data_IF_522304534583
#
_entry.id   IF_522304534583
#
_cell.length_a   1.000
_cell.length_b   1.000
_cell.length_c   1.000
_cell.angle_alpha   90.00
_cell.angle_beta   90.00
_cell.angle_gamma   90.00
#
_symmetry.space_group_name_H-M   'P 1'
#
loop_
_entity.id
_entity.type
_entity.pdbx_description
1 polymer ?
#
# COMPACT_ATOMS: atom_id res chain seq x y z
N UNK A 1 -41.27 11.02 -20.02
CA UNK A 1 -41.22 10.85 -18.15
C UNK A 1 -40.53 9.04 -18.11
N UNK A 2 -39.23 9.24 -16.97
CA UNK A 2 -38.50 8.28 -16.38
C UNK A 2 -38.77 7.91 -15.06
N UNK A 3 -39.09 6.75 -15.05
CA UNK A 3 -39.39 6.65 -13.38
C UNK A 3 -38.32 7.17 -12.52
N UNK A 4 -38.08 8.10 -11.48
CA UNK A 4 -37.35 8.49 -10.69
C UNK A 4 -36.23 7.84 -9.89
N UNK A 5 -36.53 6.30 -9.68
CA UNK A 5 -36.22 5.47 -9.00
C UNK A 5 -34.67 4.90 -9.17
N UNK A 6 -34.16 5.50 -9.86
CA UNK A 6 -33.02 5.28 -10.73
C UNK A 6 -31.88 6.30 -10.19
N UNK A 7 -31.96 7.37 -9.30
CA UNK A 7 -31.02 7.85 -8.73
C UNK A 7 -29.80 7.47 -8.47
N UNK A 8 -28.90 6.81 -8.97
CA UNK A 8 -27.36 6.16 -8.30
C UNK A 8 -27.34 7.22 -7.07
N UNK A 9 -27.29 6.68 -6.08
CA UNK A 9 -26.77 7.41 -4.73
C UNK A 9 -25.38 7.86 -4.93
N UNK A 10 -24.76 9.20 -5.53
CA UNK A 10 -23.53 9.13 -5.92
C UNK A 10 -23.32 9.51 -4.81
N UNK A 11 -22.01 8.50 -4.50
CA UNK A 11 -21.38 8.35 -2.87
C UNK A 11 -20.73 10.03 -3.17
N UNK A 12 -20.83 10.42 -1.70
CA UNK A 12 -19.97 11.76 -1.52
C UNK A 12 -18.69 11.65 -1.94
N UNK A 13 -18.24 12.65 -3.09
CA UNK A 13 -16.65 12.39 -3.52
C UNK A 13 -15.95 13.29 -2.15
N UNK A 14 -14.88 12.25 -1.64
CA UNK A 14 -14.42 12.46 -0.71
C UNK A 14 -14.15 14.18 -0.81
N UNK A 15 -14.02 14.50 0.59
CA UNK A 15 -13.74 15.81 0.95
C UNK A 15 -11.93 16.72 1.39
N UNK A 16 -10.95 16.39 0.26
CA UNK A 16 -9.72 16.64 0.41
C UNK A 16 -9.95 17.66 1.16
N UNK A 17 -9.42 18.26 2.91
CA UNK A 17 -9.28 19.03 3.08
C UNK A 17 -7.92 19.70 2.75
N UNK A 18 -7.48 21.06 2.36
CA UNK A 18 -5.98 21.30 1.96
C UNK A 18 -5.06 20.65 3.10
N UNK A 19 -5.17 20.46 4.73
CA UNK A 19 -4.46 20.22 5.77
C UNK A 19 -4.28 18.94 5.67
N UNK A 20 -4.66 17.85 5.15
CA UNK A 20 -4.00 16.87 5.30
C UNK A 20 -3.89 15.45 4.55
N UNK A 21 -2.36 15.82 4.02
CA UNK A 21 -1.80 15.37 3.10
C UNK A 21 -0.20 15.19 4.33
N UNK A 22 -0.16 15.60 5.36
CA UNK A 22 1.06 15.26 6.13
C UNK A 22 1.39 14.22 6.86
N UNK A 23 2.29 13.51 6.07
CA UNK A 23 2.58 11.99 6.65
C UNK A 23 3.08 11.85 7.83
N UNK A 24 1.95 11.78 9.00
CA UNK A 24 2.60 11.53 10.01
C UNK A 24 3.12 10.50 10.58
N UNK A 25 4.55 10.59 11.00
CA UNK A 25 5.52 9.24 11.20
C UNK A 25 4.61 7.90 11.83
N UNK A 26 4.88 6.95 11.14
CA UNK A 26 4.39 5.48 11.17
C UNK A 26 4.70 5.77 12.97
N UNK A 27 4.39 5.11 13.84
CA UNK A 27 4.94 5.07 15.33
C UNK A 27 4.07 3.50 15.33
N UNK A 28 5.15 2.24 15.24
CA UNK A 28 5.02 1.59 15.44
C UNK A 28 4.15 0.65 16.73
N UNK A 29 3.36 -0.57 16.56
CA UNK A 29 3.25 -0.91 17.47
C UNK A 29 2.68 -2.36 17.49
N UNK A 30 3.73 -2.89 17.58
CA UNK A 30 3.31 -4.19 17.71
C UNK A 30 3.71 -5.21 16.04
N UNK A 31 2.49 -6.22 15.52
CA UNK A 31 3.01 -6.74 14.27
C UNK A 31 2.76 -5.75 13.01
N UNK A 32 3.54 -5.00 13.41
CA UNK A 32 4.02 -3.95 11.96
C UNK A 32 3.83 -4.64 10.40
N UNK A 33 3.36 -4.32 9.28
CA UNK A 33 3.28 -4.83 8.21
C UNK A 33 4.81 -4.44 7.59
N UNK A 34 4.94 -5.94 6.91
CA UNK A 34 6.42 -5.68 5.85
C UNK A 34 5.39 -5.07 4.76
N UNK A 35 6.35 -4.12 4.64
CA UNK A 35 6.16 -3.19 2.95
C UNK A 35 7.11 -3.87 2.16
N UNK A 36 6.75 -4.22 0.48
CA UNK A 36 7.73 -5.01 0.39
C UNK A 36 7.51 -3.75 -1.26
N UNK A 37 8.81 -3.13 -1.50
CA UNK A 37 8.99 -2.39 -2.71
C UNK A 37 9.44 -3.15 -4.04
N UNK A 38 8.44 -3.15 -4.53
CA UNK A 38 9.20 -4.25 -6.02
C UNK A 38 9.65 -3.04 -7.02
N UNK A 39 10.85 -2.67 -7.39
CA UNK A 39 11.15 -1.27 -8.20
C UNK A 39 12.53 -1.83 -8.59
N UNK A 40 12.36 -2.06 -10.24
CA UNK A 40 13.67 -2.38 -11.10
C UNK A 40 14.90 -1.83 -11.15
N UNK A 41 14.79 -0.55 -11.12
CA UNK A 41 15.45 0.49 -10.85
C UNK A 41 16.30 0.49 -9.51
N UNK A 42 17.35 0.22 -9.78
CA UNK A 42 18.17 -0.15 -8.20
C UNK A 42 18.46 1.28 -7.62
N UNK A 43 18.52 2.48 -8.35
CA UNK A 43 18.63 3.50 -7.59
C UNK A 43 17.36 4.58 -6.88
N UNK A 44 16.17 3.85 -7.55
CA UNK A 44 15.17 4.21 -7.41
C UNK A 44 14.15 3.47 -5.78
N UNK A 45 14.75 2.01 -6.04
CA UNK A 45 15.06 1.13 -4.55
C UNK A 45 15.23 1.25 -3.70
N UNK A 46 16.49 1.72 -3.50
CA UNK A 46 17.69 2.48 -2.46
C UNK A 46 16.58 3.86 -1.71
N UNK A 47 16.77 4.69 -2.98
CA UNK A 47 15.54 5.93 -2.33
C UNK A 47 14.43 5.53 -1.52
N UNK A 48 14.01 4.63 -2.32
CA UNK A 48 12.43 4.73 -1.75
C UNK A 48 12.55 3.64 -0.49
N UNK A 49 13.39 2.75 -0.18
CA UNK A 49 13.93 2.03 0.98
C UNK A 49 14.18 2.98 2.20
N UNK A 50 15.10 4.41 1.85
CA UNK A 50 15.39 4.85 2.91
C UNK A 50 14.54 6.11 3.51
N UNK A 51 13.48 6.36 2.07
CA UNK A 51 12.32 7.13 2.52
C UNK A 51 11.37 6.25 3.66
N UNK A 52 10.95 5.29 3.44
CA UNK A 52 10.32 4.61 3.89
C UNK A 52 10.75 3.93 5.54
N UNK A 53 11.94 3.66 5.66
CA UNK A 53 12.76 3.65 6.67
C UNK A 53 12.89 4.47 7.67
N UNK A 54 13.20 6.00 6.97
CA UNK A 54 13.33 6.90 8.03
C UNK A 54 11.85 7.25 8.52
N UNK A 55 10.42 7.14 7.97
CA UNK A 55 9.20 7.29 8.19
C UNK A 55 9.09 5.81 9.21
N UNK A 56 9.80 4.83 9.52
CA UNK A 56 9.34 4.13 10.83
C UNK A 56 8.90 2.41 10.39
N UNK A 57 8.43 2.30 8.71
CA UNK A 57 8.07 1.69 8.01
C UNK A 57 9.24 0.54 8.00
N UNK A 58 8.97 -1.06 8.36
CA UNK A 58 9.90 -2.68 8.03
C UNK A 58 9.52 -2.78 6.22
N UNK A 59 10.57 -2.02 5.51
CA UNK A 59 10.43 -2.46 4.11
C UNK A 59 11.55 -3.03 3.50
N UNK A 60 11.25 -4.08 2.77
CA UNK A 60 12.25 -4.67 1.78
C UNK A 60 12.81 -4.31 0.31
N UNK A 61 13.23 -4.38 -0.19
CA UNK A 61 13.21 -4.34 -1.46
C UNK A 61 13.28 -6.05 -2.54
N UNK A 62 12.19 -5.25 -3.38
CA UNK A 62 12.54 -6.41 -4.74
C UNK A 62 13.19 -6.15 -6.15
N UNK A 63 12.89 -6.66 -7.23
CA UNK A 63 13.00 -5.85 -8.44
C UNK A 63 12.37 -6.41 -9.37
N UNK A 64 11.44 -7.80 -9.23
CA UNK A 64 10.42 -8.01 -9.56
C UNK A 64 9.49 -8.87 -9.27
N UNK A 65 8.60 -8.55 -9.93
CA UNK A 65 6.93 -9.02 -9.31
C UNK A 65 6.69 -10.04 -8.56
N UNK A 66 8.11 -11.38 -9.27
CA UNK A 66 7.39 -12.64 -9.15
C UNK A 66 8.22 -13.06 -7.60
N UNK A 67 9.09 -12.07 -7.34
CA UNK A 67 9.75 -12.05 -5.66
C UNK A 67 8.76 -11.59 -4.97
N UNK A 68 8.19 -10.66 -5.18
CA UNK A 68 7.08 -10.11 -4.23
C UNK A 68 6.24 -11.41 -3.98
N UNK A 69 5.10 -11.68 -5.44
CA UNK A 69 4.29 -12.99 -4.96
C UNK A 69 5.17 -14.61 -3.97
N UNK A 70 6.59 -14.40 -3.88
CA UNK A 70 7.32 -15.65 -3.13
C UNK A 70 7.10 -15.23 -2.15
N UNK A 71 7.49 -14.01 -1.39
CA UNK A 71 7.39 -12.95 -0.49
C UNK A 71 6.05 -13.38 0.43
N UNK A 72 5.15 -13.22 -0.34
CA UNK A 72 3.38 -13.09 0.29
C UNK A 72 3.37 -14.65 0.47
N UNK A 73 3.52 -15.36 -0.27
CA UNK A 73 3.22 -16.55 -0.08
C UNK A 73 3.90 -17.59 1.13
N UNK A 74 5.04 -16.89 1.24
CA UNK A 74 6.11 -17.49 2.71
C UNK A 74 5.39 -16.54 4.11
N UNK A 75 5.09 -15.30 4.13
CA UNK A 75 4.59 -14.87 5.24
C UNK A 75 2.61 -15.28 5.45
N UNK A 76 3.09 -15.71 6.25
CA UNK A 76 1.89 -17.08 6.82
C UNK A 76 0.56 -16.23 6.77
N UNK A 77 0.39 -15.05 5.93
CA UNK A 77 -0.96 -14.49 6.02
C UNK A 77 -1.92 -13.86 4.54
N UNK A 78 -1.62 -14.47 3.33
CA UNK A 78 -2.51 -14.48 2.35
C UNK A 78 -3.36 -16.32 2.79
N UNK A 79 -4.76 -16.27 2.12
CA UNK A 79 -5.63 -17.26 2.27
C UNK A 79 -5.03 -17.59 0.51
N UNK A 80 -4.68 -19.12 0.60
CA UNK A 80 -4.68 -19.79 -0.91
C UNK A 80 -5.25 -19.28 -2.00
N UNK A 81 -4.28 -18.79 -3.03
CA UNK A 81 -4.89 -18.53 -4.39
C UNK A 81 -5.89 -19.30 -4.49
N UNK A 82 -7.56 -18.53 -4.68
CA UNK A 82 -7.99 -19.56 -5.52
C UNK A 82 -7.60 -20.01 -6.86
N UNK A 83 -7.40 -21.31 -6.92
CA UNK A 83 -7.34 -21.80 -8.37
C UNK A 83 -5.81 -22.27 -8.76
#
# INVERSE_FOLDING_TARGET
MIPEDKVEKKLPEPKVDEESFVATPHNPKGDDPLVVVAEDDPKSRELMLAMLSSKGYHAIGVERGDQVIKISRNSNHLPSPLI
#
